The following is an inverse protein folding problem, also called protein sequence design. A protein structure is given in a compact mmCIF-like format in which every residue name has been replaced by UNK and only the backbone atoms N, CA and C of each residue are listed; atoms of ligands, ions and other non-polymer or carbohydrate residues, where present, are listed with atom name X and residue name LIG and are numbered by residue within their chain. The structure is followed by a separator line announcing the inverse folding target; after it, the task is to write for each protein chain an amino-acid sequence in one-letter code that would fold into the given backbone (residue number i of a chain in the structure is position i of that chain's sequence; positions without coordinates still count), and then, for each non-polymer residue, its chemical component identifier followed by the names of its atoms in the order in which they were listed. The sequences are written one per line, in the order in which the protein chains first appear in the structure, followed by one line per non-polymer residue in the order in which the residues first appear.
data_IF_026650054932
#
_entry.id   IF_026650054932
#
_cell.length_a   1.000
_cell.length_b   1.000
_cell.length_c   1.000
_cell.angle_alpha   90.00
_cell.angle_beta   90.00
_cell.angle_gamma   90.00
#
_symmetry.space_group_name_H-M   'P 1'
#
loop_
_entity.id
_entity.type
_entity.pdbx_description
1 polymer ?
#
# COMPACT_ATOMS: atom_id res chain seq x y z
N UNK A 1 -70.45 11.94 -6.61
CA UNK A 1 -69.96 11.80 -5.48
C UNK A 1 -68.43 10.25 -5.35
N UNK A 2 -67.50 11.02 -4.66
CA UNK A 2 -66.27 9.61 -4.70
C UNK A 2 -66.10 8.65 -5.26
N UNK A 3 -64.91 8.88 -6.01
CA UNK A 3 -64.63 7.65 -6.80
C UNK A 3 -64.16 6.99 -5.73
N UNK A 4 -63.95 5.55 -6.55
CA UNK A 4 -63.66 4.35 -5.80
C UNK A 4 -62.19 3.55 -6.77
N UNK A 5 -60.79 4.62 -5.74
CA UNK A 5 -59.60 4.48 -6.47
C UNK A 5 -59.45 2.63 -6.72
N UNK A 6 -59.25 1.87 -7.68
CA UNK A 6 -58.41 0.96 -8.54
C UNK A 6 -57.43 1.26 -8.37
N UNK A 7 -55.91 0.53 -7.63
CA UNK A 7 -54.96 -0.18 -8.33
C UNK A 7 -54.53 0.55 -9.00
N UNK A 8 -53.09 0.93 -8.52
CA UNK A 8 -51.74 1.08 -9.51
C UNK A 8 -50.88 0.77 -8.21
N UNK A 9 -50.40 -0.21 -7.71
CA UNK A 9 -49.06 0.01 -6.66
C UNK A 9 -47.95 -0.66 -7.96
N UNK A 10 -47.55 0.49 -8.58
CA UNK A 10 -46.17 0.36 -9.52
C UNK A 10 -44.98 1.14 -8.60
N UNK A 11 -44.17 0.46 -8.29
CA UNK A 11 -42.77 0.67 -8.18
C UNK A 11 -42.03 1.24 -7.23
N UNK A 12 -42.14 0.67 -5.95
CA UNK A 12 -41.09 1.55 -5.13
C UNK A 12 -39.81 0.43 -5.25
N UNK A 13 -38.69 0.86 -4.89
CA UNK A 13 -37.62 0.11 -5.08
C UNK A 13 -36.80 -0.15 -6.12
N UNK A 14 -35.42 0.20 -6.34
CA UNK A 14 -34.38 -0.74 -7.27
C UNK A 14 -33.93 0.57 -8.24
N UNK A 15 -32.78 1.18 -7.78
CA UNK A 15 -31.73 0.88 -7.95
C UNK A 15 -30.71 2.15 -7.13
N UNK A 16 -30.85 2.91 -6.43
CA UNK A 16 -29.43 3.44 -5.54
C UNK A 16 -28.67 2.27 -5.22
N UNK A 17 -27.83 2.04 -5.09
CA UNK A 17 -26.50 1.60 -4.73
C UNK A 17 -25.60 0.28 -5.33
N UNK A 18 -24.98 0.41 -6.37
CA UNK A 18 -24.19 -0.06 -6.41
C UNK A 18 -22.67 0.01 -5.55
N UNK A 19 -22.91 0.12 -4.56
CA UNK A 19 -22.05 0.22 -3.99
C UNK A 19 -20.48 -0.42 -4.60
N UNK A 20 -19.52 0.32 -5.00
CA UNK A 20 -18.34 -0.34 -5.08
C UNK A 20 -17.64 -0.61 -3.90
N UNK A 21 -17.63 -2.04 -3.49
CA UNK A 21 -17.10 -2.29 -2.94
C UNK A 21 -15.18 -2.62 -2.79
N UNK A 22 -14.66 -1.51 -2.20
CA UNK A 22 -13.21 -1.20 -2.32
C UNK A 22 -12.53 -2.71 -1.52
N UNK A 23 -11.70 -3.43 -2.29
CA UNK A 23 -10.77 -4.58 -1.84
C UNK A 23 -10.08 -4.02 -0.76
N UNK A 24 -10.07 -4.70 -0.17
CA UNK A 24 -9.19 -3.90 1.55
C UNK A 24 -7.56 -4.06 1.26
N UNK A 25 -6.69 -3.00 0.97
CA UNK A 25 -5.50 -3.53 0.71
C UNK A 25 -4.79 -3.50 1.76
N UNK A 26 -4.16 -4.38 2.02
CA UNK A 26 -3.59 -5.59 2.85
C UNK A 26 -1.95 -5.67 2.36
N UNK A 27 -0.68 -5.61 3.99
CA UNK A 27 0.25 -6.54 3.64
C UNK A 27 -0.22 -7.73 3.99
N UNK A 28 -0.13 -8.92 3.42
CA UNK A 28 -0.13 -10.37 3.58
C UNK A 28 1.23 -10.64 4.28
N UNK A 29 2.59 -10.36 3.63
CA UNK A 29 3.40 -11.07 4.28
C UNK A 29 4.43 -9.63 4.11
N UNK A 30 5.41 -9.41 5.34
CA UNK A 30 7.08 -8.70 5.32
C UNK A 30 7.93 -9.88 5.61
N UNK A 31 8.65 -9.41 4.70
CA UNK A 31 10.36 -10.15 5.47
C UNK A 31 10.66 -9.81 7.16
N UNK A 32 10.99 -10.68 8.02
CA UNK A 32 11.58 -10.15 9.20
C UNK A 32 12.82 -9.55 8.86
N UNK A 33 13.44 -8.50 10.11
CA UNK A 33 14.67 -8.03 10.32
C UNK A 33 15.85 -8.87 9.49
N UNK A 34 16.39 -8.14 8.73
CA UNK A 34 18.15 -8.77 7.74
C UNK A 34 19.06 -8.28 8.68
N UNK A 35 19.76 -9.45 8.50
CA UNK A 35 21.54 -9.15 8.85
C UNK A 35 22.22 -8.98 7.47
N UNK A 36 22.94 -8.18 7.18
CA UNK A 36 23.54 -8.09 6.31
C UNK A 36 25.65 -8.27 6.17
N UNK A 37 25.64 -8.65 7.69
CA UNK A 37 27.02 -9.24 8.38
C UNK A 37 28.00 -8.07 8.46
N UNK A 38 28.90 -8.61 8.75
CA UNK A 38 29.99 -7.16 8.75
C UNK A 38 30.46 -7.00 7.25
N UNK A 39 30.40 -5.28 7.40
CA UNK A 39 31.03 -5.07 5.67
C UNK A 39 32.11 -4.06 6.04
N UNK A 40 33.57 -4.45 5.65
CA UNK A 40 34.34 -3.32 5.90
C UNK A 40 34.21 -1.90 5.68
N UNK A 41 34.37 -0.84 5.90
CA UNK A 41 33.98 0.76 5.84
C UNK A 41 34.54 0.69 4.62
N UNK A 42 34.31 1.32 3.18
CA UNK A 42 34.58 1.59 2.29
C UNK A 42 34.64 0.27 1.27
N UNK A 43 34.13 -0.93 1.89
CA UNK A 43 34.92 -2.36 1.39
C UNK A 43 33.52 -2.71 0.26
N UNK A 44 33.51 -3.74 -0.30
CA UNK A 44 32.32 -4.20 -1.09
C UNK A 44 31.31 -4.78 -0.01
N UNK A 45 29.79 -3.99 -0.34
CA UNK A 45 28.62 -3.61 -0.05
C UNK A 45 28.33 -5.13 -0.04
N UNK A 46 27.72 -5.20 1.47
CA UNK A 46 26.81 -6.28 1.86
C UNK A 46 25.40 -6.22 1.19
N UNK A 47 24.75 -7.33 0.97
CA UNK A 47 23.10 -7.29 0.27
C UNK A 47 22.65 -8.86 0.75
N UNK A 48 20.96 -7.64 0.30
CA UNK A 48 20.15 -8.72 0.68
C UNK A 48 18.73 -8.08 0.13
N UNK A 49 17.90 -9.42 -0.17
CA UNK A 49 16.91 -9.09 -1.00
C UNK A 49 15.30 -9.40 -0.26
N UNK A 50 14.56 -8.80 -0.12
CA UNK A 50 13.45 -8.29 0.96
C UNK A 50 12.30 -8.67 0.38
N UNK A 51 11.73 -9.47 0.64
CA UNK A 51 10.29 -10.08 0.10
C UNK A 51 9.04 -9.46 0.93
N UNK A 52 7.77 -9.06 -0.03
CA UNK A 52 7.36 -8.51 0.65
C UNK A 52 5.82 -8.81 -0.53
N UNK A 53 4.80 -9.13 0.46
CA UNK A 53 3.13 -9.77 -0.28
C UNK A 53 2.27 -9.11 0.06
N UNK A 54 1.29 -8.48 -0.45
CA UNK A 54 0.06 -7.47 -0.71
C UNK A 54 -0.91 -7.91 -0.86
N UNK A 55 -2.28 -8.28 -0.83
CA UNK A 55 -3.32 -8.13 -1.18
C UNK A 55 -3.85 -6.74 -1.82
N UNK A 56 -4.74 -6.96 -2.50
CA UNK A 56 -5.64 -5.54 -3.00
C UNK A 56 -4.95 -4.51 -3.48
N UNK A 57 -3.60 -4.64 -3.77
CA UNK A 57 -3.03 -3.23 -4.26
C UNK A 57 -3.22 -3.14 -6.02
N UNK A 58 -3.66 -2.02 -6.65
CA UNK A 58 -3.84 -1.93 -7.57
C UNK A 58 -3.06 -1.21 -8.74
N UNK A 59 -1.67 -0.86 -7.69
CA UNK A 59 -0.41 -0.46 -8.56
C UNK A 59 0.64 -0.93 -7.22
N UNK A 60 2.08 -0.56 -8.35
CA UNK A 60 2.93 -1.69 -7.47
C UNK A 60 3.32 -0.37 -6.11
N UNK A 61 3.51 -0.74 -5.28
CA UNK A 61 4.00 0.47 -4.09
C UNK A 61 4.75 1.25 -3.80
N UNK A 62 5.43 1.86 -3.46
CA UNK A 62 6.80 2.80 -3.38
C UNK A 62 7.21 2.16 -2.45
N UNK A 63 9.01 1.73 -2.57
CA UNK A 63 9.56 2.03 -1.38
C UNK A 63 10.74 2.51 -0.95
N UNK A 64 10.96 3.38 0.29
CA UNK A 64 12.24 4.23 0.62
C UNK A 64 12.56 3.58 2.27
N UNK A 65 13.80 4.20 1.94
CA UNK A 65 14.50 3.64 3.55
C UNK A 65 14.19 5.18 4.05
N UNK A 66 14.14 5.03 5.67
CA UNK A 66 13.95 5.91 6.49
C UNK A 66 15.20 6.54 6.53
N UNK A 67 15.85 6.29 6.61
CA UNK A 67 17.77 7.12 7.17
C UNK A 67 18.43 7.31 6.13
N UNK A 68 18.89 6.16 5.13
CA UNK A 68 19.00 6.12 4.03
C UNK A 68 20.98 6.68 3.85
N UNK A 69 21.41 6.38 5.13
CA UNK A 69 22.62 6.87 5.65
C UNK A 69 24.27 5.99 4.85
N UNK A 70 23.70 5.08 5.08
CA UNK A 70 24.67 3.73 5.19
C UNK A 70 24.03 2.63 4.26
N UNK A 71 22.51 2.62 3.71
CA UNK A 71 22.02 1.70 3.22
C UNK A 71 21.20 2.14 1.70
N UNK A 72 21.38 1.78 0.94
CA UNK A 72 20.47 1.88 -0.51
C UNK A 72 19.77 0.67 -0.73
N UNK A 73 18.25 1.14 -1.33
CA UNK A 73 17.38 -0.06 -2.36
C UNK A 73 17.70 0.06 -3.74
N UNK A 74 17.97 -0.94 -4.12
CA UNK A 74 18.01 -1.00 -5.84
C UNK A 74 16.24 -0.91 -6.56
N UNK A 75 16.24 -1.52 -7.68
CA UNK A 75 14.76 -1.26 -8.04
C UNK A 75 14.09 -2.31 -7.64
N UNK A 76 12.85 -2.08 -7.15
CA UNK A 76 11.84 -2.55 -6.74
C UNK A 76 11.12 -3.54 -7.72
N UNK A 77 10.95 -5.15 -7.48
CA UNK A 77 10.37 -5.57 -8.99
C UNK A 77 8.91 -6.42 -8.14
N UNK A 78 8.10 -5.64 -8.61
CA UNK A 78 6.77 -6.22 -7.78
C UNK A 78 5.79 -6.87 -9.62
N UNK A 79 5.11 -8.03 -9.19
CA UNK A 79 4.44 -9.11 -10.14
C UNK A 79 3.03 -9.41 -9.41
N UNK A 80 2.47 -9.85 -10.26
CA UNK A 80 0.83 -10.16 -9.42
C UNK A 80 0.02 -9.42 -8.96
N UNK A 81 -1.51 -9.27 -8.73
CA UNK A 81 -2.10 -8.63 -8.50
C UNK A 81 -2.64 -9.06 -6.72
N UNK A 82 -3.03 -10.59 -6.70
CA UNK A 82 -3.75 -10.90 -5.64
C UNK A 82 -3.39 -12.67 -5.08
N UNK A 83 -1.93 -12.62 -4.43
CA UNK A 83 -1.00 -11.47 -3.55
C UNK A 83 -0.23 -11.02 -4.94
N UNK A 84 0.34 -9.40 -4.85
CA UNK A 84 1.16 -8.86 -5.25
C UNK A 84 1.95 -9.35 -4.90
N UNK A 85 3.45 -9.89 -5.52
CA UNK A 85 4.96 -10.12 -4.88
C UNK A 85 5.73 -8.94 -5.13
N UNK A 86 6.59 -8.46 -4.49
CA UNK A 86 7.57 -7.55 -4.49
C UNK A 86 8.73 -7.90 -3.90
N UNK A 87 10.23 -8.26 -5.05
CA UNK A 87 11.10 -8.30 -4.60
C UNK A 87 11.91 -6.90 -4.12
N UNK A 88 12.62 -6.55 -3.13
CA UNK A 88 13.26 -4.81 -2.67
C UNK A 88 14.74 -5.73 -2.62
N UNK A 89 15.69 -5.33 -4.30
CA UNK A 89 16.95 -5.18 -3.09
C UNK A 89 17.72 -4.21 -2.41
N UNK A 90 18.42 -4.31 -0.94
CA UNK A 90 19.02 -3.93 -0.40
C UNK A 90 20.70 -3.65 -0.80
N UNK A 91 21.45 -2.80 -0.30
CA UNK A 91 22.64 -2.91 0.09
C UNK A 91 23.24 -1.81 1.01
N UNK A 92 24.34 -2.25 2.07
CA UNK A 92 24.94 -1.89 2.89
C UNK A 92 26.13 -1.47 2.53
N UNK A 93 26.32 -0.34 2.80
CA UNK A 93 27.64 0.23 2.33
C UNK A 93 28.02 1.43 3.69
N UNK A 94 28.59 0.85 4.74
CA UNK A 94 29.21 1.59 5.76
C UNK A 94 30.44 2.30 5.07
N UNK A 95 29.83 3.95 5.60
CA UNK A 95 31.15 4.97 5.71
C UNK A 95 31.65 4.91 7.17
N UNK A 96 31.43 4.75 8.30
CA UNK A 96 31.50 4.54 9.95
C UNK A 96 31.66 3.27 10.62
N UNK A 97 32.69 3.11 11.19
CA UNK A 97 32.90 1.74 11.88
C UNK A 97 31.33 2.00 12.75
N UNK A 98 31.07 0.45 13.32
CA UNK A 98 29.96 0.41 14.22
C UNK A 98 28.76 -0.23 13.84
N UNK A 99 27.56 -0.32 14.84
CA UNK A 99 26.58 -1.61 14.13
C UNK A 99 25.64 -0.03 13.40
N UNK A 100 24.63 -0.69 12.65
CA UNK A 100 23.79 0.38 11.36
C UNK A 100 22.69 -0.89 11.52
N UNK A 101 21.72 0.39 11.33
CA UNK A 101 20.30 -0.22 11.03
C UNK A 101 20.10 1.17 10.33
N UNK A 102 17.96 0.42 9.62
CA UNK A 102 17.87 1.10 8.70
C UNK A 102 16.42 0.84 8.97
N UNK A 103 15.07 1.38 8.45
CA UNK A 103 13.86 0.53 8.33
C UNK A 103 13.66 0.74 6.75
N UNK A 104 12.78 -0.22 6.00
CA UNK A 104 12.25 0.45 4.68
C UNK A 104 10.92 0.47 5.02
N UNK A 105 10.11 1.55 4.05
CA UNK A 105 9.04 2.28 4.22
C UNK A 105 8.28 1.66 3.67
N UNK A 106 7.04 0.73 3.15
CA UNK A 106 6.40 0.68 2.37
C UNK A 106 5.21 1.58 2.04
N UNK A 107 4.83 2.56 0.90
CA UNK A 107 3.62 3.34 0.84
C UNK A 107 2.84 2.98 -0.34
N UNK A 108 1.69 2.87 0.17
CA UNK A 108 0.63 2.33 -1.50
C UNK A 108 0.57 3.75 -2.02
N UNK A 109 0.93 3.47 -3.33
CA UNK A 109 0.22 4.25 -4.53
C UNK A 109 -0.73 5.31 -4.33
N UNK A 110 -1.92 4.36 -3.89
CA UNK A 110 -2.61 5.40 -3.54
C UNK A 110 -2.81 6.19 -2.26
N UNK A 111 -2.80 7.52 -2.98
CA UNK A 111 -3.21 8.64 -1.90
C UNK A 111 -4.64 8.51 -1.80
N UNK A 112 -4.79 8.16 -0.66
CA UNK A 112 -5.70 7.59 0.07
C UNK A 112 -6.84 9.33 -0.16
N UNK A 113 -8.01 8.17 -0.94
CA UNK A 113 -9.56 8.75 -1.07
C UNK A 113 -9.97 8.28 0.24
N UNK A 114 -9.82 8.45 1.19
CA UNK A 114 -10.28 8.42 2.93
C UNK A 114 -11.78 8.44 2.46
N UNK A 115 -12.25 7.08 2.62
CA UNK A 115 -13.66 6.98 2.60
C UNK A 115 -13.65 7.72 3.83
N UNK A 116 -14.26 8.80 4.21
CA UNK A 116 -14.80 9.37 5.31
C UNK A 116 -16.36 8.59 5.84
N UNK A 117 -16.30 7.49 6.72
CA UNK A 117 -17.79 7.27 7.04
C UNK A 117 -17.93 8.35 7.56
N UNK A 118 -19.20 9.17 6.69
CA UNK A 118 -20.41 10.24 7.42
C UNK A 118 -20.86 10.42 6.15
N UNK A 119 -21.52 9.80 5.93
CA UNK A 119 -22.63 10.06 5.03
C UNK A 119 -23.67 11.28 5.85
N UNK A 120 -22.65 12.47 6.23
CA UNK A 120 -23.61 13.82 6.29
C UNK A 120 -22.41 14.58 6.39
N UNK A 121 -21.49 15.01 5.29
CA UNK A 121 -21.34 16.93 5.25
C UNK A 121 -21.28 17.27 4.43
N UNK A 122 -21.62 18.27 3.47
CA UNK A 122 -21.19 19.24 2.07
C UNK A 122 -19.84 19.58 2.50
N UNK A 123 -18.64 20.10 1.20
CA UNK A 123 -17.98 20.55 1.29
C UNK A 123 -16.46 20.13 2.62
N UNK A 124 -15.62 19.82 2.12
CA UNK A 124 -14.28 20.20 1.18
C UNK A 124 -13.36 19.59 0.06
N UNK A 125 -13.59 20.05 -0.58
CA UNK A 125 -12.51 19.31 -2.27
C UNK A 125 -11.35 18.60 -1.17
N UNK A 126 -10.46 17.55 -1.80
CA UNK A 126 -9.27 17.96 -2.14
C UNK A 126 -9.73 17.28 -3.72
N UNK A 127 -8.42 17.92 -4.34
CA UNK A 127 -7.94 16.89 -5.64
C UNK A 127 -8.00 15.91 -6.05
N UNK A 128 -8.71 14.91 -6.45
CA UNK A 128 -8.20 14.07 -7.52
C UNK A 128 -8.75 14.55 -9.45
#
# INVERSE_FOLDING_TARGET
MTPQFSRLATGALLWCGLMAAGVPQTVASAPPPQDLGSVAVNGTAGSATLQYQFNGLSSSPTFQLRYSADFSLGQPACSGTTPMTCSVPVSFSPKFPGLRQDAVRVLDGNAICWSRHSCTDSAWLPKC
#
